data_IF_858471135216
#
_entry.id   IF_858471135216
#
_cell.length_a   1.000
_cell.length_b   1.000
_cell.length_c   1.000
_cell.angle_alpha   90.00
_cell.angle_beta   90.00
_cell.angle_gamma   90.00
#
_symmetry.space_group_name_H-M   'P 1'
#
loop_
_entity.id
_entity.type
_entity.pdbx_description
1 polymer ?
#
# COMPACT_ATOMS: atom_id res chain seq x y z
N UNK A 1 37.22 36.19 37.42
CA UNK A 1 36.85 34.75 37.24
C UNK A 1 35.27 34.58 37.25
N UNK A 2 35.50 34.55 35.64
CA UNK A 2 33.71 34.26 35.18
C UNK A 2 33.53 33.29 34.46
N UNK A 3 33.25 31.69 35.08
CA UNK A 3 32.86 30.67 34.70
C UNK A 3 31.70 30.64 33.95
N UNK A 4 32.03 30.57 32.66
CA UNK A 4 30.90 30.39 31.53
C UNK A 4 30.79 28.85 31.72
N UNK A 5 29.59 28.29 32.17
CA UNK A 5 28.97 27.13 32.34
C UNK A 5 28.28 26.97 30.49
N UNK A 6 28.96 26.49 30.12
CA UNK A 6 28.59 25.80 28.74
C UNK A 6 27.41 24.50 28.87
N UNK A 7 26.19 25.05 29.30
CA UNK A 7 25.39 23.70 28.72
C UNK A 7 25.54 23.14 27.25
N UNK A 8 25.75 21.81 27.28
CA UNK A 8 25.94 20.96 26.28
C UNK A 8 24.50 20.88 25.90
N UNK A 9 24.09 21.58 24.51
CA UNK A 9 23.17 21.18 24.23
C UNK A 9 22.76 20.24 23.24
N UNK A 10 21.95 19.33 23.92
CA UNK A 10 21.72 18.09 23.48
C UNK A 10 20.91 18.17 21.71
N UNK A 11 22.04 17.45 21.23
CA UNK A 11 21.87 16.81 19.57
C UNK A 11 20.86 15.93 19.74
N UNK A 12 19.70 16.41 19.71
CA UNK A 12 18.60 15.55 19.41
C UNK A 12 18.40 15.15 18.17
N UNK A 13 18.95 13.57 18.07
CA UNK A 13 19.08 12.99 16.00
C UNK A 13 17.47 12.29 16.71
N UNK A 14 16.37 13.20 16.25
CA UNK A 14 15.62 12.56 15.97
C UNK A 14 15.86 11.36 15.22
N UNK A 15 15.40 10.23 15.97
CA UNK A 15 15.15 8.71 15.92
C UNK A 15 14.83 8.66 14.23
N UNK A 16 15.64 8.39 12.76
CA UNK A 16 14.83 8.13 11.72
C UNK A 16 13.95 7.07 11.80
N UNK A 17 12.43 8.10 11.35
CA UNK A 17 11.52 7.12 12.08
C UNK A 17 11.45 6.18 10.29
N UNK A 18 12.20 5.04 10.36
CA UNK A 18 12.08 3.93 9.35
C UNK A 18 10.24 4.13 9.22
N UNK A 19 10.26 3.41 7.65
CA UNK A 19 8.65 3.32 7.06
C UNK A 19 8.85 2.07 6.23
N UNK A 20 7.45 1.49 6.49
CA UNK A 20 7.73 0.15 5.76
C UNK A 20 6.56 -0.01 4.44
N UNK A 21 6.97 -0.69 3.70
CA UNK A 21 6.32 -0.93 2.61
C UNK A 21 5.62 -2.48 2.45
N UNK A 22 4.08 -2.59 2.74
CA UNK A 22 3.75 -3.82 2.86
C UNK A 22 2.78 -3.92 1.50
N UNK A 23 3.82 -5.64 0.86
CA UNK A 23 3.51 -5.29 -0.22
C UNK A 23 1.98 -6.85 -0.60
N UNK A 24 1.26 -7.00 -0.92
CA UNK A 24 0.51 -7.92 -1.28
C UNK A 24 0.36 -8.55 -2.50
N UNK A 25 1.32 -9.71 -2.86
CA UNK A 25 1.78 -10.39 -4.02
C UNK A 25 1.45 -12.13 -4.19
N UNK A 26 0.99 -12.32 -2.75
CA UNK A 26 0.90 -13.46 -3.02
C UNK A 26 -0.44 -14.00 -3.97
N UNK A 27 -1.71 -13.40 -4.11
CA UNK A 27 -2.50 -13.97 -5.10
C UNK A 27 -2.33 -14.50 -6.42
N UNK A 28 -3.57 -15.51 -6.50
CA UNK A 28 -2.83 -16.20 -7.60
C UNK A 28 -3.53 -15.11 -8.95
N UNK A 29 -2.63 -15.29 -10.16
CA UNK A 29 -3.21 -14.51 -11.28
C UNK A 29 -3.28 -15.41 -12.22
N UNK A 30 -4.34 -16.36 -11.86
CA UNK A 30 -5.16 -17.68 -12.47
C UNK A 30 -5.01 -17.14 -13.74
N UNK A 31 -5.80 -15.95 -14.62
CA UNK A 31 -6.24 -15.08 -15.55
C UNK A 31 -5.34 -14.98 -16.51
N UNK A 32 -4.21 -14.97 -16.48
CA UNK A 32 -3.26 -14.77 -17.32
C UNK A 32 -1.97 -15.66 -17.19
N UNK A 33 -2.14 -17.09 -16.76
CA UNK A 33 -1.29 -17.92 -17.34
C UNK A 33 -0.21 -17.77 -16.42
N UNK A 34 0.53 -17.30 -15.63
CA UNK A 34 1.17 -16.80 -15.30
C UNK A 34 1.24 -15.94 -13.88
N UNK A 35 2.70 -15.60 -13.20
CA UNK A 35 2.50 -14.39 -12.40
C UNK A 35 2.23 -13.14 -13.01
N UNK A 36 0.81 -12.58 -13.05
CA UNK A 36 0.30 -11.15 -13.19
C UNK A 36 1.15 -10.20 -12.99
N UNK A 37 1.93 -9.98 -11.72
CA UNK A 37 2.61 -8.99 -10.98
C UNK A 37 4.11 -9.06 -11.99
N UNK A 38 4.41 -9.48 -12.60
CA UNK A 38 5.38 -9.87 -13.24
C UNK A 38 5.42 -9.61 -15.32
N UNK A 39 4.44 -8.66 -15.90
CA UNK A 39 3.80 -8.43 -16.70
C UNK A 39 4.96 -7.12 -17.15
N UNK A 40 5.90 -7.02 -18.42
CA UNK A 40 6.29 -6.18 -18.83
C UNK A 40 5.38 -4.75 -18.86
N UNK A 41 5.62 -3.66 -18.97
CA UNK A 41 4.66 -2.52 -18.77
C UNK A 41 5.11 -1.87 -19.51
N UNK A 42 6.95 -1.08 -19.54
CA UNK A 42 7.45 -0.09 -20.48
C UNK A 42 8.41 -1.36 -21.48
N UNK A 43 9.30 0.07 -22.36
CA UNK A 43 10.35 -0.80 -22.71
C UNK A 43 11.45 -0.95 -22.66
N UNK A 44 11.60 -0.77 -20.68
CA UNK A 44 12.84 -1.07 -19.99
C UNK A 44 12.62 -2.35 -19.48
N UNK A 45 11.51 -2.70 -19.61
CA UNK A 45 10.79 -4.73 -18.65
C UNK A 45 10.57 -4.04 -17.42
N UNK A 46 10.05 -3.01 -17.02
CA UNK A 46 9.71 -3.21 -15.83
C UNK A 46 8.35 -3.40 -15.45
N UNK A 47 8.16 -3.26 -14.38
CA UNK A 47 6.56 -4.04 -13.81
C UNK A 47 5.73 -2.80 -13.20
N UNK A 48 4.54 -3.00 -13.22
CA UNK A 48 3.54 -1.97 -12.42
C UNK A 48 4.03 -1.96 -11.07
N UNK A 49 4.56 -2.77 -9.92
CA UNK A 49 4.99 -2.71 -8.82
C UNK A 49 6.24 -1.69 -8.85
N UNK A 50 7.31 -2.04 -9.71
CA UNK A 50 8.43 -0.92 -10.07
C UNK A 50 7.93 0.34 -9.77
N UNK A 51 6.89 0.40 -10.32
CA UNK A 51 6.59 2.51 -10.53
C UNK A 51 5.83 2.46 -8.89
N UNK A 52 5.56 1.86 -8.00
CA UNK A 52 4.81 1.67 -6.95
C UNK A 52 6.18 1.58 -5.63
N UNK A 53 7.23 0.95 -6.37
CA UNK A 53 8.35 0.61 -5.13
C UNK A 53 9.08 2.29 -5.69
N UNK A 54 9.24 2.61 -6.75
CA UNK A 54 10.11 4.23 -7.23
C UNK A 54 9.24 5.00 -6.15
N UNK A 55 8.47 5.25 -6.40
CA UNK A 55 7.26 5.88 -5.56
C UNK A 55 7.38 5.98 -4.30
N UNK A 56 7.23 4.71 -3.76
CA UNK A 56 7.44 4.66 -2.39
C UNK A 56 9.02 5.34 -2.06
N UNK A 57 10.01 4.61 -2.42
CA UNK A 57 11.26 4.74 -2.14
C UNK A 57 11.95 6.18 -2.02
N UNK A 58 11.12 7.33 -3.10
CA UNK A 58 11.52 8.53 -3.02
C UNK A 58 10.53 9.71 -1.65
N UNK A 59 9.41 8.78 -1.66
CA UNK A 59 8.82 9.27 -0.45
C UNK A 59 8.81 9.06 0.17
N UNK A 60 10.42 8.01 1.12
CA UNK A 60 11.29 8.23 2.48
C UNK A 60 10.28 6.75 2.90
N UNK A 61 9.63 6.17 2.34
CA UNK A 61 9.64 3.88 2.31
C UNK A 61 11.57 3.54 2.44
N UNK A 62 11.86 3.07 3.43
CA UNK A 62 13.45 2.23 3.19
C UNK A 62 13.02 1.31 3.46
N UNK A 63 11.88 0.11 3.89
CA UNK A 63 12.07 -1.15 3.75
C UNK A 63 10.17 -1.43 3.21
N UNK A 64 10.83 -2.65 1.99
CA UNK A 64 9.52 -3.44 1.49
C UNK A 64 9.38 -4.70 1.81
N UNK A 65 8.21 -5.19 2.30
CA UNK A 65 8.46 -6.50 3.12
C UNK A 65 7.20 -6.87 1.32
N UNK A 66 7.36 -7.65 0.94
CA UNK A 66 6.79 -8.46 0.00
C UNK A 66 6.24 -9.86 0.42
N UNK A 67 4.89 -9.90 0.24
CA UNK A 67 4.18 -11.23 0.59
C UNK A 67 4.22 -11.97 -0.13
N UNK A 68 4.36 -13.05 -0.60
CA UNK A 68 4.48 -14.22 -1.78
C UNK A 68 4.42 -15.12 -1.41
N UNK A 69 3.96 -16.32 -2.23
CA UNK A 69 4.01 -17.67 -2.37
C UNK A 69 5.18 -18.63 -2.20
N UNK A 70 5.87 -19.28 -1.47
CA UNK A 70 7.00 -19.81 -1.61
C UNK A 70 7.24 -19.87 -2.83
N UNK A 71 6.56 -21.04 -3.53
CA UNK A 71 6.58 -21.12 -5.06
C UNK A 71 7.21 -19.88 -5.87
N UNK A 72 7.00 -18.89 -5.95
CA UNK A 72 7.39 -17.83 -6.86
C UNK A 72 8.88 -17.01 -5.92
N UNK A 73 9.16 -17.42 -5.19
CA UNK A 73 10.85 -17.06 -4.49
C UNK A 73 11.76 -16.59 -5.64
N UNK A 74 11.79 -17.70 -6.14
CA UNK A 74 13.15 -17.39 -6.98
C UNK A 74 12.95 -16.62 -7.86
N UNK A 75 11.71 -16.14 -8.45
CA UNK A 75 11.28 -15.42 -9.72
C UNK A 75 11.32 -14.08 -8.98
N UNK A 76 10.69 -13.67 -8.16
CA UNK A 76 10.93 -12.23 -7.22
C UNK A 76 12.07 -11.85 -7.04
N UNK A 77 12.91 -12.63 -6.17
CA UNK A 77 14.55 -12.32 -6.05
C UNK A 77 14.96 -12.25 -7.43
N UNK A 78 15.33 -12.71 -8.42
CA UNK A 78 16.06 -12.68 -9.70
C UNK A 78 15.23 -11.80 -10.46
N UNK A 79 14.46 -11.24 -10.70
CA UNK A 79 13.57 -10.10 -11.11
C UNK A 79 13.34 -8.88 -10.22
N UNK A 80 12.30 -8.56 -9.36
CA UNK A 80 12.25 -7.73 -8.52
C UNK A 80 13.65 -7.41 -7.21
N UNK A 81 13.81 -8.53 -6.57
CA UNK A 81 14.80 -7.78 -5.88
C UNK A 81 16.23 -7.66 -6.29
N UNK A 82 16.86 -7.85 -7.22
CA UNK A 82 17.98 -7.68 -7.67
C UNK A 82 17.77 -5.58 -8.24
N UNK A 83 16.69 -5.35 -8.48
CA UNK A 83 16.40 -4.33 -8.59
C UNK A 83 15.82 -3.01 -7.21
N UNK A 84 15.41 -3.62 -6.59
CA UNK A 84 15.03 -3.18 -4.89
C UNK A 84 16.16 -2.80 -3.89
N UNK A 85 16.96 -4.03 -3.98
CA UNK A 85 18.39 -4.39 -3.00
C UNK A 85 19.08 -2.95 -2.86
N UNK A 86 19.04 -2.22 -3.81
CA UNK A 86 19.84 -0.94 -4.21
C UNK A 86 19.01 0.66 -4.06
N UNK A 87 17.80 0.55 -3.50
CA UNK A 87 16.99 1.03 -2.84
C UNK A 87 15.72 1.28 -1.52
N UNK A 88 16.12 -0.02 -1.05
CA UNK A 88 14.95 0.04 0.03
C UNK A 88 15.76 -1.67 0.59
N UNK A 89 15.42 -2.23 1.89
CA UNK A 89 15.46 -3.32 2.34
C UNK A 89 14.01 -3.84 2.27
N UNK A 90 14.85 -5.40 1.45
CA UNK A 90 13.62 -6.23 1.38
C UNK A 90 13.88 -7.47 1.88
N UNK A 91 12.08 -7.99 2.64
CA UNK A 91 12.03 -8.57 2.98
C UNK A 91 11.05 -9.75 2.70
N UNK A 92 10.99 -10.90 1.94
CA UNK A 92 10.16 -11.68 1.96
C UNK A 92 9.22 -12.51 2.95
N UNK A 93 8.21 -12.48 2.69
CA UNK A 93 7.03 -13.36 3.67
C UNK A 93 6.66 -14.08 2.91
N UNK A 94 6.37 -15.48 3.56
CA UNK A 94 5.13 -16.57 2.62
C UNK A 94 3.87 -16.61 3.50
N UNK A 95 3.36 -16.07 2.42
CA UNK A 95 1.85 -16.78 2.98
C UNK A 95 1.31 -18.33 2.66
N UNK A 96 1.87 -19.00 3.35
CA UNK A 96 1.63 -20.52 3.18
C UNK A 96 0.41 -20.81 4.41
N UNK A 97 -0.39 -22.02 4.02
CA UNK A 97 -1.41 -22.46 4.46
C UNK A 97 -1.04 -23.00 6.42
N UNK A 98 0.47 -22.88 6.44
CA UNK A 98 1.02 -23.44 7.64
C UNK A 98 1.96 -22.42 8.55
N UNK A 99 1.71 -21.40 7.71
CA UNK A 99 2.83 -20.02 8.33
C UNK A 99 1.70 -19.44 9.14
N UNK A 100 0.61 -19.54 9.72
CA UNK A 100 -0.12 -19.50 10.98
C UNK A 100 -1.00 -21.17 11.43
N UNK A 101 -0.40 -22.07 11.81
CA UNK A 101 -0.85 -23.35 11.68
C UNK A 101 -2.11 -23.56 12.62
N UNK A 102 -3.53 -23.86 12.54
CA UNK A 102 -4.45 -23.77 12.70
C UNK A 102 -5.37 -25.12 12.74
N UNK A 103 -5.80 -26.24 13.25
CA UNK A 103 -6.26 -27.22 13.08
C UNK A 103 -7.63 -27.30 12.47
N UNK A 104 -8.48 -26.16 12.38
CA UNK A 104 -9.33 -25.92 12.03
C UNK A 104 -9.38 -25.76 10.28
N UNK A 105 -7.94 -25.09 9.97
CA UNK A 105 -7.70 -25.28 8.24
C UNK A 105 -7.93 -26.72 7.79
N UNK A 106 -7.97 -26.83 6.89
CA UNK A 106 -8.04 -27.88 6.00
C UNK A 106 -7.18 -28.04 5.30
N UNK A 107 -6.22 -29.65 5.37
CA UNK A 107 -5.00 -29.87 4.79
C UNK A 107 -5.21 -29.81 3.14
N UNK A 108 -6.53 -29.71 2.52
CA UNK A 108 -6.44 -29.83 1.33
C UNK A 108 -7.00 -28.80 0.46
N UNK A 109 -7.19 -27.50 1.64
CA UNK A 109 -7.52 -25.97 0.78
C UNK A 109 -6.57 -25.82 0.34
N UNK A 110 -6.55 -25.41 -1.00
CA UNK A 110 -5.55 -24.45 -1.84
C UNK A 110 -5.74 -23.23 -2.21
N UNK A 111 -7.11 -22.62 -1.61
CA UNK A 111 -7.30 -21.33 -1.75
C UNK A 111 -6.94 -20.37 -0.77
N UNK A 112 -5.83 -19.17 -0.54
CA UNK A 112 -5.25 -18.53 0.10
C UNK A 112 -6.41 -18.00 0.88
N UNK A 113 -5.76 -17.75 2.45
CA UNK A 113 -7.01 -17.43 3.73
C UNK A 113 -7.32 -15.81 3.55
N UNK A 114 -6.93 -15.12 2.50
CA UNK A 114 -7.44 -13.90 2.62
C UNK A 114 -6.19 -12.48 2.54
N UNK A 115 -6.82 -11.51 2.32
CA UNK A 115 -5.88 -10.51 2.16
C UNK A 115 -5.07 -9.83 3.68
N UNK A 116 -6.08 -10.01 4.92
CA UNK A 116 -5.75 -10.20 6.24
C UNK A 116 -5.18 -11.24 6.95
N UNK A 117 -5.07 -12.55 6.28
CA UNK A 117 -4.35 -13.59 6.91
C UNK A 117 -3.02 -13.19 6.41
N UNK A 118 -2.35 -12.74 4.90
CA UNK A 118 -1.67 -12.38 4.24
C UNK A 118 -0.31 -11.15 5.11
N UNK A 119 -1.61 -10.23 5.70
CA UNK A 119 -1.00 -8.95 6.94
C UNK A 119 -0.60 -9.82 7.78
N UNK A 120 -1.11 -10.46 8.54
CA UNK A 120 -1.02 -11.62 9.78
C UNK A 120 0.11 -12.39 9.76
N UNK A 121 0.50 -12.56 8.70
CA UNK A 121 2.35 -13.54 8.01
C UNK A 121 3.06 -12.88 8.32
N UNK A 122 3.30 -11.37 8.49
CA UNK A 122 4.37 -10.24 8.47
C UNK A 122 4.51 -9.61 10.03
N UNK A 123 3.57 -10.73 10.90
CA UNK A 123 3.43 -10.04 12.16
C UNK A 123 5.20 -9.95 13.24
N UNK A 124 6.19 -10.60 12.58
CA UNK A 124 7.42 -11.59 12.84
C UNK A 124 8.64 -10.24 12.55
N UNK A 125 7.92 -9.33 11.62
CA UNK A 125 9.33 -9.03 10.39
C UNK A 125 8.62 -6.83 10.04
N UNK A 126 7.28 -7.02 10.52
CA UNK A 126 6.80 -5.31 10.31
C UNK A 126 6.97 -5.10 12.17
N UNK A 127 7.84 -4.34 12.67
CA UNK A 127 8.23 -3.34 13.76
C UNK A 127 8.08 -2.05 13.27
N UNK A 128 7.29 -1.52 12.74
CA UNK A 128 7.32 -0.24 12.61
C UNK A 128 5.76 0.23 11.56
N UNK A 129 5.33 1.71 11.66
CA UNK A 129 4.10 1.54 11.00
C UNK A 129 4.28 1.76 9.34
N UNK A 130 3.52 1.12 9.13
CA UNK A 130 2.95 0.60 7.39
C UNK A 130 2.41 0.94 6.89
N UNK A 131 2.57 0.91 5.58
CA UNK A 131 1.68 1.22 4.15
C UNK A 131 1.31 -0.55 3.55
N UNK A 132 0.26 -0.54 3.27
CA UNK A 132 0.16 -1.39 2.24
C UNK A 132 -0.08 -1.32 1.15
N UNK A 133 -0.08 -1.65 0.14
CA UNK A 133 -0.65 -2.33 -1.25
C UNK A 133 -0.83 -3.43 -1.70
N UNK A 134 -1.38 -3.37 -2.99
CA UNK A 134 -1.44 -4.81 -3.77
C UNK A 134 -0.41 -4.96 -4.95
N UNK A 135 -0.02 -5.73 -5.16
CA UNK A 135 1.83 -5.64 -6.35
C UNK A 135 1.43 -5.59 -7.55
N UNK A 136 -0.28 -5.57 -7.83
CA UNK A 136 -0.68 -5.61 -9.34
C UNK A 136 -1.50 -4.00 -9.89
N UNK A 137 -0.98 -3.03 -8.67
CA UNK A 137 -1.46 -2.10 -8.65
C UNK A 137 -0.98 -0.86 -9.22
N UNK A 138 -1.14 0.42 -9.65
CA UNK A 138 -0.77 1.42 -9.59
C UNK A 138 -1.14 2.53 -8.94
N UNK A 139 -0.20 2.99 -8.06
CA UNK A 139 -0.74 4.05 -6.68
C UNK A 139 -0.69 5.79 -7.62
N UNK A 140 0.12 6.00 -8.09
CA UNK A 140 0.82 7.24 -8.33
C UNK A 140 1.44 8.11 -7.00
N UNK A 141 2.61 8.99 -7.28
CA UNK A 141 3.41 9.44 -6.14
C UNK A 141 2.79 10.10 -5.46
N UNK A 142 1.74 10.71 -5.92
CA UNK A 142 1.05 11.94 -4.92
C UNK A 142 0.47 10.88 -3.61
N UNK A 143 -0.23 9.62 -3.74
CA UNK A 143 -0.46 8.66 -2.92
C UNK A 143 1.04 8.08 -1.66
N UNK A 144 2.16 7.91 -1.96
CA UNK A 144 2.74 7.78 -1.61
C UNK A 144 3.77 8.51 -0.64
N UNK A 145 3.14 9.79 -1.30
CA UNK A 145 4.17 11.33 -0.38
C UNK A 145 2.92 11.39 0.80
N UNK A 146 1.48 11.26 0.69
CA UNK A 146 0.78 11.05 1.49
C UNK A 146 -0.02 10.38 2.57
N UNK A 147 0.91 9.23 2.41
CA UNK A 147 1.50 7.93 3.44
C UNK A 147 2.14 8.20 4.00
N UNK A 148 3.74 8.86 3.33
CA UNK A 148 4.83 9.07 4.66
C UNK A 148 4.13 10.32 5.29
N UNK A 149 3.99 11.04 5.00
CA UNK A 149 3.72 12.45 5.82
C UNK A 149 2.51 11.66 6.64
N UNK A 150 1.16 11.18 6.49
CA UNK A 150 0.27 10.17 7.44
C UNK A 150 0.84 9.66 8.19
N UNK A 151 2.20 9.05 7.95
CA UNK A 151 2.86 7.81 9.35
C UNK A 151 3.49 9.25 9.87
N UNK A 152 3.98 9.86 9.61
CA UNK A 152 5.12 10.81 10.15
C UNK A 152 4.27 11.89 11.57
N UNK A 153 3.41 12.06 11.59
CA UNK A 153 2.20 13.26 11.76
C UNK A 153 1.48 13.05 12.44
N UNK A 154 0.73 11.37 11.99
CA UNK A 154 -0.41 10.96 12.45
C UNK A 154 -1.19 9.91 12.48
N UNK A 155 -0.31 8.87 11.78
CA UNK A 155 -0.31 7.23 12.12
C UNK A 155 0.07 7.48 13.48
N UNK A 156 -1.06 6.50 14.99
CA UNK A 156 -0.81 6.31 16.20
C UNK A 156 -1.34 4.58 16.32
N UNK A 157 -1.48 4.61 16.97
CA UNK A 157 -2.06 3.07 17.81
C UNK A 157 -3.77 3.14 17.66
N UNK A 158 -4.05 4.31 17.60
CA UNK A 158 -5.61 4.82 17.65
C UNK A 158 -6.25 5.47 16.48
N UNK A 159 -4.80 5.70 15.45
CA UNK A 159 -5.36 6.99 14.30
C UNK A 159 -4.76 5.94 12.94
N UNK A 160 -5.41 5.39 12.05
CA UNK A 160 -5.04 4.71 10.75
C UNK A 160 -5.29 5.56 9.75
N UNK A 161 -5.03 5.12 8.12
CA UNK A 161 -5.25 6.14 7.61
C UNK A 161 -5.57 5.06 6.52
N UNK A 162 -6.59 5.74 5.13
CA UNK A 162 -6.84 4.73 4.18
C UNK A 162 -6.76 6.09 2.94
N UNK A 163 -5.85 5.82 1.90
CA UNK A 163 -5.26 6.60 1.07
C UNK A 163 -6.60 6.12 -0.07
N UNK A 164 -7.67 7.15 -0.25
CA UNK A 164 -8.60 7.27 -0.55
C UNK A 164 -8.96 8.16 -1.99
N UNK A 165 -9.21 6.71 -3.18
CA UNK A 165 -8.93 7.55 -5.10
C UNK A 165 -10.68 7.83 -5.38
N UNK A 166 -10.94 9.11 -5.53
CA UNK A 166 -12.00 9.49 -6.58
C UNK A 166 -12.40 8.27 -7.10
N UNK A 167 -14.00 7.63 -7.18
CA UNK A 167 -14.24 6.52 -8.02
C UNK A 167 -14.18 6.73 -9.54
N UNK A 168 -14.42 7.91 -10.04
CA UNK A 168 -14.37 8.36 -11.46
C UNK A 168 -13.07 7.78 -11.97
N UNK A 169 -11.58 7.95 -11.23
CA UNK A 169 -10.20 7.82 -11.53
C UNK A 169 -9.97 6.22 -11.51
N UNK A 170 -10.92 5.73 -10.52
CA UNK A 170 -10.24 3.99 -10.59
C UNK A 170 -11.52 2.60 -11.67
N UNK A 171 -12.12 3.76 -12.43
CA UNK A 171 -12.90 2.42 -13.59
C UNK A 171 -12.72 1.65 -14.75
N UNK A 172 -12.50 0.97 -15.23
CA UNK A 172 -12.09 0.30 -16.45
C UNK A 172 -13.07 0.36 -17.46
N UNK A 173 -12.75 0.63 -18.89
CA UNK A 173 -13.07 1.09 -19.57
C UNK A 173 -13.65 -0.25 -20.22
N UNK A 174 -12.94 -1.53 -20.05
CA UNK A 174 -12.96 -2.70 -20.28
C UNK A 174 -14.42 -3.57 -19.58
N UNK A 175 -15.03 -3.24 -18.29
CA UNK A 175 -16.23 -3.26 -17.67
C UNK A 175 -16.34 -3.37 -15.96
N UNK A 176 -17.18 -3.55 -15.38
CA UNK A 176 -17.33 -3.66 -14.40
C UNK A 176 -16.04 -3.74 -13.20
N UNK A 177 -15.88 -3.13 -11.92
CA UNK A 177 -14.91 -2.88 -11.18
C UNK A 177 -14.95 -3.11 -9.74
N UNK A 178 -14.40 -4.08 -8.91
CA UNK A 178 -14.57 -3.79 -7.12
C UNK A 178 -13.81 -3.23 -6.54
N UNK A 179 -14.57 -2.22 -5.80
CA UNK A 179 -14.20 -1.21 -5.11
C UNK A 179 -14.70 -1.37 -3.54
N UNK A 180 -14.14 -0.34 -2.61
CA UNK A 180 -14.56 -0.63 -1.51
C UNK A 180 -15.32 1.16 -1.71
N UNK A 181 -15.98 1.38 -1.63
CA UNK A 181 -16.74 2.63 -1.43
C UNK A 181 -16.72 2.98 0.37
N UNK A 182 -16.48 4.20 0.45
CA UNK A 182 -16.15 4.95 1.38
C UNK A 182 -16.96 5.94 1.85
N UNK A 183 -17.68 5.52 3.09
CA UNK A 183 -18.99 6.54 3.85
C UNK A 183 -17.64 7.11 4.80
N UNK A 184 -17.66 8.88 4.17
CA UNK A 184 -16.59 9.88 5.32
C UNK A 184 -17.42 10.73 6.29
N UNK A 185 -17.31 10.49 7.46
CA UNK A 185 -18.13 11.43 8.26
C UNK A 185 -16.77 12.72 8.73
N UNK A 186 -16.60 13.58 8.90
CA UNK A 186 -15.73 14.59 9.47
C UNK A 186 -14.75 14.14 9.44
N UNK A 187 -13.90 14.02 8.26
CA UNK A 187 -12.57 13.14 7.19
C UNK A 187 -12.57 11.88 7.98
N UNK A 188 -13.10 11.00 8.77
CA UNK A 188 -13.00 9.77 8.88
C UNK A 188 -13.72 8.40 8.48
N UNK A 189 -13.06 7.58 7.43
CA UNK A 189 -14.24 6.77 7.05
C UNK A 189 -14.61 5.81 8.06
N UNK A 190 -15.88 6.00 7.69
CA UNK A 190 -16.80 5.33 9.18
C UNK A 190 -17.61 4.18 8.55
N UNK A 191 -17.42 3.76 7.17
CA UNK A 191 -17.65 2.79 6.52
C UNK A 191 -17.29 1.99 5.47
N UNK A 192 -16.56 0.96 4.97
CA UNK A 192 -16.41 0.49 3.33
C UNK A 192 -16.91 -0.66 3.43
N UNK A 193 -17.45 -0.20 2.08
CA UNK A 193 -18.71 -0.93 1.52
C UNK A 193 -18.15 -1.63 0.14
N UNK A 194 -17.85 -2.85 0.39
CA UNK A 194 -17.23 -3.59 -1.41
C UNK A 194 -18.25 -3.58 -2.61
N UNK A 195 -17.95 -2.79 -3.04
CA UNK A 195 -19.09 -3.00 -4.17
C UNK A 195 -18.50 -3.34 -5.80
N UNK A 196 -19.64 -3.93 -6.81
CA UNK A 196 -19.34 -4.11 -8.13
C UNK A 196 -19.89 -2.50 -8.52
N UNK A 197 -18.59 -1.34 -9.28
CA UNK A 197 -19.00 -0.29 -10.02
C UNK A 197 -19.30 -0.85 -11.40
N UNK A 198 -20.24 -0.37 -11.74
CA UNK A 198 -20.84 -0.34 -13.01
C UNK A 198 -21.08 1.23 -13.44
N UNK A 199 -19.90 1.63 -15.00
CA UNK A 199 -20.82 2.97 -15.82
C UNK A 199 -22.28 2.81 -17.06
N UNK A 200 -23.17 3.37 -16.74
CA UNK A 200 -23.73 3.71 -17.69
C UNK A 200 -23.52 4.24 -18.46
N UNK A 201 -24.47 4.23 -19.72
CA UNK A 201 -24.17 4.64 -20.98
C UNK A 201 -24.29 6.42 -21.38
N UNK A 202 -24.56 6.69 -19.89
CA UNK A 202 -24.52 7.89 -20.18
C UNK A 202 -23.67 9.22 -19.00
N UNK A 203 -22.78 7.66 -18.51
CA UNK A 203 -20.97 8.31 -17.74
C UNK A 203 -21.72 8.21 -16.52
N UNK A 204 -22.89 8.13 -16.04
CA UNK A 204 -23.03 7.77 -14.27
C UNK A 204 -22.90 6.25 -13.77
N UNK A 205 -21.96 6.52 -12.86
CA UNK A 205 -21.36 5.50 -11.87
C UNK A 205 -22.63 5.01 -10.72
N UNK A 206 -22.81 3.88 -10.93
CA UNK A 206 -23.44 2.72 -10.45
C UNK A 206 -22.79 2.00 -9.03
N UNK A 207 -22.75 1.77 -8.34
CA UNK A 207 -22.28 0.63 -7.46
C UNK A 207 -23.64 -0.16 -6.56
N UNK A 208 -22.66 -1.40 -6.35
CA UNK A 208 -23.98 -2.44 -5.99
C UNK A 208 -23.32 -3.12 -4.96
N UNK A 209 -23.51 -3.22 -3.65
CA UNK A 209 -22.47 -3.90 -2.95
C UNK A 209 -22.91 -5.21 -3.13
N UNK A 210 -21.50 -6.10 -2.68
CA UNK A 210 -21.41 -7.72 -2.63
C UNK A 210 -22.13 -8.22 -1.71
N UNK A 211 -22.49 -7.44 -0.90
CA UNK A 211 -23.32 -8.24 0.51
C UNK A 211 -24.77 -8.50 0.26
N UNK A 212 -25.01 -7.90 -1.33
CA UNK A 212 -26.05 -7.69 -1.68
C UNK A 212 -26.90 -6.32 -1.44
N UNK A 213 -28.02 -6.12 -2.29
CA UNK A 213 -29.08 -5.18 -1.95
C UNK A 213 -29.09 -4.24 -3.61
N UNK A 214 -29.84 -3.08 -4.26
CA UNK A 214 -29.87 -2.49 -5.38
C UNK A 214 -28.85 -1.65 -5.36
N UNK A 215 -28.23 -1.39 -6.50
CA UNK A 215 -27.57 -0.66 -7.91
C UNK A 215 -27.59 0.67 -6.87
N UNK A 216 -27.12 1.73 -6.40
CA UNK A 216 -27.19 2.92 -5.69
C UNK A 216 -26.48 3.73 -6.69
N UNK A 217 -26.59 4.81 -7.38
CA UNK A 217 -25.81 6.06 -8.38
C UNK A 217 -25.02 6.76 -7.08
N UNK A 218 -23.63 6.77 -7.60
CA UNK A 218 -22.67 7.26 -6.74
C UNK A 218 -21.94 8.36 -7.51
N UNK A 219 -21.10 9.69 -6.87
CA UNK A 219 -20.64 10.77 -7.43
C UNK A 219 -19.28 10.31 -8.05
N UNK A 220 -18.28 10.67 -9.19
CA UNK A 220 -17.44 10.44 -9.60
C UNK A 220 -16.46 10.77 -8.57
N UNK A 221 -16.48 11.39 -7.88
CA UNK A 221 -15.83 12.07 -6.77
C UNK A 221 -16.25 11.27 -4.77
N UNK A 222 -16.74 10.49 -5.29
CA UNK A 222 -16.76 9.50 -4.19
C UNK A 222 -15.80 8.68 -3.51
N UNK A 223 -15.35 8.71 -2.39
CA UNK A 223 -13.91 8.09 -2.13
C UNK A 223 -14.19 6.89 -2.06
N UNK A 224 -13.30 6.29 -2.75
CA UNK A 224 -13.15 4.57 -2.67
C UNK A 224 -11.45 3.81 -2.29
N UNK A 225 -12.21 3.15 -1.59
CA UNK A 225 -10.69 2.66 -1.05
C UNK A 225 -10.05 1.91 -2.33
N UNK A 226 -8.64 1.36 -2.45
CA UNK A 226 -7.84 0.66 -3.10
C UNK A 226 -7.34 -0.21 -2.99
N UNK A 227 -7.46 -0.54 -1.40
CA UNK A 227 -6.63 -1.57 0.12
C UNK A 227 -5.13 -0.83 0.57
N UNK A 228 -5.15 0.74 -0.14
CA UNK A 228 -3.73 1.52 0.51
C UNK A 228 -4.41 1.60 1.89
N UNK A 229 -4.11 1.11 2.68
CA UNK A 229 -4.27 1.61 4.16
C UNK A 229 -2.81 1.68 4.77
N UNK A 230 -2.72 2.53 5.61
CA UNK A 230 -1.39 2.70 6.49
C UNK A 230 -1.54 2.21 8.00
N UNK A 231 -1.04 1.56 8.89
CA UNK A 231 -1.41 1.18 10.34
C UNK A 231 0.20 0.93 10.81
N UNK A 232 -0.33 1.26 12.15
CA UNK A 232 0.86 1.25 13.23
C UNK A 232 1.01 -0.51 13.35
N UNK A 233 2.37 -0.60 13.95
CA UNK A 233 2.59 -2.20 14.14
C UNK A 233 1.61 -2.51 15.26
N UNK A 234 1.21 -1.90 16.35
CA UNK A 234 0.39 -2.39 17.03
C UNK A 234 -0.95 -3.15 16.62
N UNK A 235 -1.41 -2.73 15.66
CA UNK A 235 -2.40 -3.33 14.81
C UNK A 235 -2.53 -4.87 14.82
N UNK A 236 -1.29 -5.01 14.51
CA UNK A 236 -1.22 -6.60 14.30
C UNK A 236 -1.90 -7.55 15.50
N UNK A 237 -1.96 -7.29 16.47
CA UNK A 237 -2.52 -8.10 17.69
C UNK A 237 -4.13 -7.70 17.21
N UNK A 238 -4.90 -6.89 16.47
CA UNK A 238 -5.92 -7.09 16.10
C UNK A 238 -6.23 -7.82 15.05
N UNK A 239 -5.32 -7.74 13.85
CA UNK A 239 -5.16 -9.17 12.83
C UNK A 239 -5.11 -10.79 13.76
N UNK A 240 -4.28 -10.70 14.94
CA UNK A 240 -4.23 -11.98 15.26
C UNK A 240 -5.55 -12.73 16.11
N UNK A 241 -5.93 -11.24 16.74
CA UNK A 241 -7.17 -11.61 17.50
C UNK A 241 -8.66 -11.86 15.90
N UNK A 242 -8.38 -11.06 15.41
CA UNK A 242 -9.95 -11.22 14.21
C UNK A 242 -9.44 -12.26 13.19
N UNK A 243 -8.30 -12.88 13.46
CA UNK A 243 -8.18 -14.17 12.79
C UNK A 243 -8.63 -15.43 13.36
N UNK A 244 -8.73 -15.69 14.51
CA UNK A 244 -9.27 -16.49 15.83
C UNK A 244 -10.62 -16.38 15.71
N UNK A 245 -11.26 -15.68 15.65
CA UNK A 245 -12.21 -14.88 15.45
C UNK A 245 -13.56 -15.61 14.12
N UNK A 246 -12.15 -15.02 13.31
CA UNK A 246 -12.77 -16.10 11.76
C UNK A 246 -12.66 -17.54 11.64
N UNK A 247 -11.56 -18.02 11.85
CA UNK A 247 -11.88 -19.60 12.02
C UNK A 247 -12.90 -20.16 13.01
N UNK A 248 -13.41 -18.95 14.00
CA UNK A 248 -14.25 -19.89 14.66
C UNK A 248 -16.02 -19.76 13.97
N UNK A 249 -15.95 -18.60 13.15
CA UNK A 249 -17.18 -18.26 12.46
C UNK A 249 -17.37 -18.66 11.40
N UNK A 250 -16.08 -19.00 10.15
CA UNK A 250 -16.26 -19.24 9.03
C UNK A 250 -17.26 -20.30 8.35
N UNK A 251 -18.34 -19.53 7.66
CA UNK A 251 -18.82 -20.70 6.87
C UNK A 251 -18.80 -21.75 6.08
N UNK A 252 -17.79 -21.37 5.10
CA UNK A 252 -17.36 -22.77 4.46
C UNK A 252 -15.35 -22.60 4.75
N UNK A 253 -15.22 -23.43 5.25
CA UNK A 253 -13.54 -24.00 5.59
C UNK A 253 -12.84 -23.60 4.25
N UNK A 254 -12.90 -24.23 3.30
CA UNK A 254 -13.02 -24.51 1.88
C UNK A 254 -12.40 -22.78 1.12
N UNK A 255 -13.53 -22.18 1.41
CA UNK A 255 -13.62 -21.16 0.03
C UNK A 255 -13.66 -19.56 0.75
N UNK A 256 -13.93 -19.87 2.38
CA UNK A 256 -14.13 -17.93 3.20
C UNK A 256 -12.54 -17.67 3.36
N UNK A 257 -12.82 -16.39 2.98
CA UNK A 257 -11.25 -15.53 2.97
C UNK A 257 -11.49 -14.28 4.56
N UNK A 258 -10.23 -14.52 5.04
CA UNK A 258 -9.88 -13.34 6.17
C UNK A 258 -9.58 -12.10 5.33
N UNK A 259 -10.34 -10.64 5.16
CA UNK A 259 -10.36 -9.98 3.95
C UNK A 259 -9.89 -8.54 4.89
N UNK A 260 -8.95 -8.25 4.40
CA UNK A 260 -8.27 -6.48 5.10
C UNK A 260 -9.03 -5.59 5.62
N UNK A 261 -9.88 -5.29 3.88
CA UNK A 261 -10.92 -4.05 4.80
C UNK A 261 -12.10 -4.48 5.84
N UNK A 262 -12.24 -5.82 5.84
CA UNK A 262 -13.03 -5.76 7.24
C UNK A 262 -13.18 -6.16 8.67
N UNK A 263 -11.19 -6.55 8.61
CA UNK A 263 -10.64 -5.96 10.07
C UNK A 263 -10.40 -4.78 10.11
N UNK A 264 -9.96 -4.24 9.67
CA UNK A 264 -10.05 -2.85 9.40
C UNK A 264 -11.08 -2.18 9.44
N UNK A 265 -11.91 -2.07 9.22
CA UNK A 265 -13.71 -2.03 9.18
C UNK A 265 -14.28 -2.69 11.22
N UNK A 266 -13.90 -3.62 11.28
CA UNK A 266 -13.96 -4.23 12.41
C UNK A 266 -13.09 -3.29 13.88
N UNK A 267 -12.06 -2.80 13.61
CA UNK A 267 -11.18 -2.23 14.39
C UNK A 267 -12.00 -0.31 15.07
N UNK A 268 -12.33 -0.33 13.34
CA UNK A 268 -13.20 1.27 13.59
C UNK A 268 -14.50 1.20 14.21
N UNK A 269 -15.32 0.18 13.82
CA UNK A 269 -16.63 -0.15 14.43
C UNK A 269 -16.76 -0.69 16.29
N UNK A 270 -15.47 -1.37 16.55
CA UNK A 270 -15.49 -1.65 18.00
C UNK A 270 -14.55 -0.09 18.66
N UNK A 271 -14.65 0.75 18.07
CA UNK A 271 -13.70 2.21 18.76
C UNK A 271 -12.74 1.91 19.09
N UNK A 272 -11.85 1.07 18.77
CA UNK A 272 -10.47 1.54 19.05
C UNK A 272 -9.84 1.88 17.95
N UNK A 273 -9.63 2.60 16.99
CA UNK A 273 -9.58 3.09 16.27
C UNK A 273 -10.23 4.32 14.94
N UNK A 274 -9.43 4.99 14.94
CA UNK A 274 -10.10 6.31 13.43
C UNK A 274 -9.57 5.86 12.42
N UNK A 275 -10.14 5.34 11.53
CA UNK A 275 -9.88 5.70 10.06
C UNK A 275 -9.95 6.98 9.34
N UNK A 276 -8.61 7.55 9.07
CA UNK A 276 -8.59 8.86 8.48
C UNK A 276 -8.55 8.38 6.68
N UNK A 277 -9.57 9.55 6.36
CA UNK A 277 -9.97 9.62 4.98
C UNK A 277 -8.81 10.27 4.08
N UNK A 278 -7.48 9.64 3.41
CA UNK A 278 -6.29 10.47 2.83
C UNK A 278 -7.08 10.69 1.36
N UNK A 279 -7.54 11.66 1.18
CA UNK A 279 -8.12 12.02 -0.26
C UNK A 279 -6.46 12.26 -1.49
N UNK A 280 -6.34 11.71 -2.20
CA UNK A 280 -5.59 11.50 -3.78
C UNK A 280 -6.34 11.94 -5.17
N UNK A 281 -5.59 12.64 -5.39
CA UNK A 281 -6.24 13.60 -6.82
C UNK A 281 -5.46 12.16 -8.24
N UNK A 282 -4.74 11.23 -7.65
CA UNK A 282 -4.07 10.28 -8.64
C UNK A 282 -5.14 9.82 -9.33
N UNK A 283 -4.69 9.35 -10.81
CA UNK A 283 -5.39 7.97 -11.81
C UNK A 283 -4.87 6.62 -10.58
N UNK A 284 -5.56 5.84 -10.18
CA UNK A 284 -5.31 4.82 -9.93
C UNK A 284 -5.36 3.69 -11.00
N UNK A 285 -4.56 2.45 -11.62
CA UNK A 285 -4.81 1.96 -12.36
C UNK A 285 -4.23 0.52 -11.98
N UNK A 286 -4.94 -0.57 -12.34
CA UNK A 286 -4.63 -1.98 -12.36
C UNK A 286 -4.92 -3.01 -13.15
N UNK A 287 -4.44 -4.35 -13.20
CA UNK A 287 -4.82 -4.92 -14.44
C UNK A 287 -6.04 -5.46 -13.94
N UNK A 288 -7.37 -5.41 -13.78
CA UNK A 288 -8.37 -6.15 -13.53
C UNK A 288 -8.58 -7.39 -14.94
N UNK A 289 -8.45 -6.76 -16.20
CA UNK A 289 -9.02 -7.32 -16.84
C UNK A 289 -7.44 -7.31 -17.69
N UNK A 290 -7.10 -8.21 -19.34
CA UNK A 290 -5.96 -8.56 -19.69
C UNK A 290 -6.00 -7.21 -20.50
N UNK A 291 -7.21 -6.83 -21.53
CA UNK A 291 -7.31 -6.08 -22.12
C UNK A 291 -6.73 -4.45 -21.15
N UNK A 292 -6.95 -4.28 -20.01
CA UNK A 292 -6.19 -3.10 -19.22
C UNK A 292 -4.95 -2.90 -19.54
N UNK A 293 -4.13 -4.14 -20.15
CA UNK A 293 -2.31 -3.80 -19.98
C UNK A 293 -2.37 -3.25 -21.02
N UNK A 294 -3.10 -2.63 -22.28
CA UNK A 294 -2.38 -1.65 -23.32
C UNK A 294 -2.85 -0.34 -22.41
N UNK A 295 -3.50 -0.14 -22.12
CA UNK A 295 -4.42 1.39 -21.15
C UNK A 295 -3.42 1.70 -19.95
N UNK A 296 -2.89 0.55 -19.45
CA UNK A 296 -1.43 1.27 -18.68
C UNK A 296 -0.60 1.14 -19.23
N UNK A 297 0.02 0.52 -20.35
CA UNK A 297 1.16 0.94 -20.96
C UNK A 297 1.15 2.32 -21.54
N UNK A 298 0.19 2.44 -22.25
CA UNK A 298 0.10 4.32 -22.55
C UNK A 298 0.11 4.77 -21.58
N UNK A 299 -0.75 4.97 -20.71
CA UNK A 299 -0.89 5.70 -18.62
C UNK A 299 0.65 6.29 -18.52
N UNK A 300 1.33 5.06 -18.30
CA UNK A 300 2.90 4.99 -17.76
C UNK A 300 3.91 5.71 -18.49
N UNK A 301 3.58 5.47 -20.60
CA UNK A 301 4.80 5.83 -21.29
C UNK A 301 4.02 7.61 -20.77
N UNK A 302 3.09 8.13 -21.04
CA UNK A 302 2.46 9.36 -20.70
C UNK A 302 3.38 9.72 -19.92
N UNK A 303 3.16 9.11 -18.82
CA UNK A 303 3.67 9.74 -17.25
C UNK A 303 5.41 10.15 -17.17
N UNK A 304 6.08 8.20 -17.93
CA UNK A 304 7.39 9.09 -18.52
C UNK A 304 7.89 10.37 -19.33
N UNK A 305 7.21 10.44 -20.60
CA UNK A 305 7.42 11.72 -21.60
C UNK A 305 6.50 12.78 -20.92
N UNK A 306 6.27 12.78 -19.56
CA UNK A 306 6.12 14.10 -18.62
C UNK A 306 6.70 14.61 -17.54
N UNK A 307 7.86 13.54 -17.60
CA UNK A 307 8.93 13.68 -16.29
C UNK A 307 8.51 13.43 -15.26
N UNK A 308 7.64 12.44 -14.82
CA UNK A 308 7.13 11.97 -13.45
C UNK A 308 8.12 11.18 -13.41
N UNK A 309 8.76 10.03 -13.95
CA UNK A 309 9.69 8.77 -14.09
C UNK A 309 10.77 9.27 -15.34
N UNK A 310 11.85 8.78 -14.11
CA UNK A 310 13.11 8.80 -15.10
C UNK A 310 13.19 7.95 -16.35
N UNK A 311 13.12 8.35 -17.70
CA UNK A 311 13.77 7.40 -18.12
C UNK A 311 14.74 5.60 -18.29
N UNK A 312 15.40 5.69 -16.85
CA UNK A 312 15.80 4.50 -16.69
C UNK A 312 15.43 4.84 -14.68
N UNK A 313 14.54 3.85 -13.95
CA UNK A 313 14.73 3.87 -12.92
C UNK A 313 15.39 3.50 -11.97
N UNK A 314 16.23 2.48 -12.84
CA UNK A 314 17.31 1.86 -11.96
C UNK A 314 18.53 1.55 -12.56
N UNK A 315 18.68 2.69 -13.20
CA UNK A 315 20.23 3.28 -13.45
C UNK A 315 20.97 3.48 -12.65
N UNK A 316 22.19 3.02 -12.04
CA UNK A 316 23.27 3.24 -10.91
C UNK A 316 23.64 4.61 -10.75
N UNK A 317 22.83 5.31 -12.11
CA UNK A 317 23.83 6.87 -11.86
C UNK A 317 23.23 7.61 -10.48
N UNK A 318 24.11 7.47 -9.67
CA UNK A 318 24.04 8.51 -8.45
C UNK A 318 24.53 9.79 -8.70
N UNK A 319 23.62 10.03 -9.47
CA UNK A 319 23.46 11.81 -9.26
C UNK A 319 22.94 12.13 -8.15
N UNK A 320 24.04 12.31 -7.25
CA UNK A 320 23.52 13.11 -5.49
C UNK A 320 22.57 13.94 -6.42
N UNK A 321 21.15 13.33 -5.32
CA UNK A 321 20.07 14.87 -5.41
C UNK A 321 20.61 15.97 -4.97
N UNK A 322 21.09 17.03 -5.48
CA UNK A 322 21.98 18.35 -4.65
C UNK A 322 20.68 18.73 -3.25
N UNK A 323 21.65 18.35 -2.39
CA UNK A 323 21.13 18.41 -0.95
C UNK A 323 21.24 19.82 -0.41
N UNK A 324 20.46 20.95 -0.94
CA UNK A 324 21.12 22.12 -0.23
C UNK A 324 20.62 22.03 1.15
N UNK A 325 21.52 22.36 1.84
CA UNK A 325 21.67 22.63 3.10
C UNK A 325 21.86 24.07 3.43
N UNK A 326 20.14 24.95 4.00
CA UNK A 326 20.07 26.19 4.39
C UNK A 326 20.49 26.02 5.86
N UNK A 327 21.85 26.26 6.15
CA UNK A 327 22.10 26.71 7.90
C UNK A 327 21.32 28.02 8.25
N UNK A 328 20.95 28.42 8.68
CA UNK A 328 20.75 29.71 9.67
C UNK A 328 21.17 30.07 10.42
N UNK A 329 22.46 30.95 10.27
CA UNK A 329 23.32 31.00 11.42
C UNK A 329 23.34 32.60 11.18
N UNK A 330 22.43 33.04 12.69
CA UNK A 330 22.42 33.95 13.25
C UNK A 330 23.02 34.62 14.82
N UNK A 331 23.95 35.73 14.18
CA UNK A 331 25.16 35.95 15.29
C UNK A 331 26.43 34.66 15.10
N UNK A 332 26.54 33.57 14.09
CA UNK A 332 27.68 33.01 14.28
C UNK A 332 29.15 33.08 13.59
N UNK A 333 28.94 34.26 12.77
CA UNK A 333 30.42 34.78 12.25
C UNK A 333 31.49 34.37 12.06
N UNK A 334 32.08 33.96 13.64
CA UNK A 334 33.17 33.06 13.80
C UNK A 334 33.46 31.11 14.25
N UNK A 335 32.10 30.75 13.57
CA UNK A 335 32.14 29.60 13.82
C UNK A 335 31.91 28.99 12.63
N UNK A 336 31.41 29.88 11.08
CA UNK A 336 31.39 29.00 10.07
C UNK A 336 32.32 28.47 9.05
N UNK A 337 33.79 29.35 9.70
CA UNK A 337 34.70 28.02 8.98
C UNK A 337 35.51 26.54 9.31
N UNK A 338 34.68 26.63 10.36
CA UNK A 338 35.07 25.35 10.84
C UNK A 338 34.11 24.09 10.63
N UNK A 339 33.01 23.87 10.16
CA UNK A 339 32.28 23.00 9.52
C UNK A 339 32.35 22.76 7.95
#
# INVERSE_FOLDING_TARGET
EIECQMTASSIYVSEVLTMTLVILAAGMGSRFGGVKQMEPIDKDGNFIIDYSLFDASISGFDRATVIIRKENESLFRETLGKRLENRMDVTYVFQEMDTIPDSRIPSDRTKPLGTAHAILCCRDVVDQPFAIINADDFYGPQSFRLASEFIRTECSDRTYGCVCYKAGKTISENGSVKRGVCTVVGGNVVEITESVITQDTNGKLLATPLSGGDAAAIDSNTPVSMNMFILPESSMAYFEKGFQEFLSKWDDPMTSEYLLPEVVSNIVNDGNAELKCIETDEKWFGMTYIEDLDSVKTAISGRIRNGDYPDNMYSQNNEAIPISICICAYNEENNIERT
#
